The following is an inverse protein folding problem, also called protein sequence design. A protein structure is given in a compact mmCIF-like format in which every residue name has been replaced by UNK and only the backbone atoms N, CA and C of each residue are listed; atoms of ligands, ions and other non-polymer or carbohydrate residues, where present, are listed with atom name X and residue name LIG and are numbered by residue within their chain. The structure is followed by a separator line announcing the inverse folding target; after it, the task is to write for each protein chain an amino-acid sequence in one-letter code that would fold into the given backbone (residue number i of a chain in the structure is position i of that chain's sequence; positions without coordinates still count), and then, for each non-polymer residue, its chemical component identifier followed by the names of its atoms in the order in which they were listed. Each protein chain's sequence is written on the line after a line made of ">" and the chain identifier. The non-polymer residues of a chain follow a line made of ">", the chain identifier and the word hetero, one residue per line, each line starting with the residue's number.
data_IF_435299136196
#
_entry.id   IF_435299136196
#
_cell.length_a   1.000
_cell.length_b   1.000
_cell.length_c   1.000
_cell.angle_alpha   90.00
_cell.angle_beta   90.00
_cell.angle_gamma   90.00
#
_symmetry.space_group_name_H-M   'P 1'
#
loop_
_entity.id
_entity.type
_entity.pdbx_description
1 polymer ?
#
# COMPACT_ATOMS: atom_id res chain seq x y z
N UNK A 1 -5.54 5.26 4.64
CA UNK A 1 -5.41 4.13 5.72
C UNK A 1 -4.07 3.28 4.78
N UNK A 2 -3.79 2.79 4.29
CA UNK A 2 -2.11 2.41 4.18
C UNK A 2 -0.99 2.94 4.53
N UNK A 3 -1.29 4.62 3.90
CA UNK A 3 -0.81 5.71 4.45
C UNK A 3 -0.15 5.51 5.71
N UNK A 4 -0.75 5.15 6.37
CA UNK A 4 -0.86 5.20 7.61
C UNK A 4 -0.30 4.04 8.69
N UNK A 5 -0.93 3.16 8.26
CA UNK A 5 -0.75 1.93 8.48
C UNK A 5 1.14 1.21 8.22
N UNK A 6 1.37 1.99 6.90
CA UNK A 6 3.14 1.99 6.37
C UNK A 6 3.77 2.89 7.65
N UNK A 7 3.70 3.94 7.49
CA UNK A 7 4.65 4.30 8.51
C UNK A 7 4.40 4.73 9.82
N UNK A 8 3.35 4.20 10.62
CA UNK A 8 2.99 3.51 11.97
C UNK A 8 3.90 2.57 12.03
N UNK A 9 4.44 1.68 11.18
CA UNK A 9 5.85 0.71 11.46
C UNK A 9 6.87 0.90 11.91
N UNK A 10 7.15 0.78 13.18
CA UNK A 10 9.07 1.04 13.55
C UNK A 10 9.79 1.31 11.98
N UNK A 11 10.95 2.31 12.44
CA UNK A 11 11.64 3.06 11.49
C UNK A 11 11.33 3.46 10.16
N UNK A 12 9.59 3.33 9.79
CA UNK A 12 9.51 3.63 8.93
C UNK A 12 8.86 5.44 8.99
N UNK A 13 9.93 5.95 7.42
CA UNK A 13 10.00 7.32 7.31
C UNK A 13 9.00 8.21 6.34
N UNK A 14 8.46 7.34 5.39
CA UNK A 14 7.68 7.69 4.43
C UNK A 14 6.92 6.63 3.74
N UNK A 15 6.23 6.77 2.81
CA UNK A 15 5.33 6.37 1.48
C UNK A 15 5.12 6.70 0.45
N UNK A 16 4.94 5.87 -0.66
CA UNK A 16 4.84 6.33 -2.33
C UNK A 16 3.91 5.09 -2.69
N UNK A 17 2.71 5.37 -3.37
CA UNK A 17 1.90 4.34 -4.44
C UNK A 17 2.33 4.84 -5.85
N UNK A 18 2.29 3.13 -6.74
CA UNK A 18 2.99 3.72 -7.77
C UNK A 18 4.54 4.26 -8.16
N UNK A 19 4.16 5.35 -9.25
CA UNK A 19 5.19 5.95 -9.10
C UNK A 19 5.85 6.48 -7.95
N UNK A 20 4.75 7.25 -7.52
CA UNK A 20 4.62 7.81 -5.62
C UNK A 20 5.90 9.04 -6.36
N UNK A 21 6.54 9.35 -5.11
CA UNK A 21 7.44 10.68 -5.34
C UNK A 21 8.26 11.36 -7.15
N UNK A 22 8.62 9.58 -7.51
CA UNK A 22 9.10 10.04 -9.03
C UNK A 22 7.85 10.44 -9.91
N UNK A 23 6.85 10.09 -9.84
CA UNK A 23 5.79 11.00 -10.79
C UNK A 23 5.29 12.28 -10.69
N UNK A 24 6.09 13.20 -9.34
CA UNK A 24 6.05 14.43 -9.04
C UNK A 24 6.96 15.52 -10.46
N UNK A 25 7.63 14.87 -10.80
CA UNK A 25 8.96 15.43 -11.89
C UNK A 25 7.89 15.01 -13.20
N UNK A 26 7.10 14.46 -13.76
CA UNK A 26 6.76 14.08 -14.64
C UNK A 26 5.52 14.86 -15.34
N UNK A 27 5.08 14.87 -16.61
CA UNK A 27 3.96 15.65 -17.35
C UNK A 27 3.06 14.61 -16.60
N UNK A 28 1.48 15.38 -16.60
CA UNK A 28 0.45 14.37 -16.08
C UNK A 28 0.04 13.40 -17.45
N UNK A 29 0.34 13.98 -18.60
CA UNK A 29 -0.15 12.58 -20.19
C UNK A 29 1.24 11.83 -19.70
N UNK A 30 1.80 11.72 -18.57
CA UNK A 30 3.24 10.83 -18.53
C UNK A 30 2.53 9.78 -16.82
N UNK A 31 1.91 10.05 -16.67
CA UNK A 31 1.59 9.60 -15.15
C UNK A 31 0.50 9.04 -14.79
N UNK A 32 -0.81 9.24 -15.66
CA UNK A 32 -2.07 9.03 -15.79
C UNK A 32 -2.49 7.86 -16.40
N UNK A 33 -2.27 6.57 -16.17
CA UNK A 33 -3.02 5.17 -16.49
C UNK A 33 -4.14 5.01 -17.33
N UNK A 34 -4.49 5.61 -18.50
CA UNK A 34 -5.43 4.96 -19.74
C UNK A 34 -6.29 3.72 -19.26
N UNK A 35 -7.55 3.75 -19.23
CA UNK A 35 -8.24 2.75 -19.48
C UNK A 35 -8.54 2.24 -20.61
N UNK A 36 -8.22 1.22 -20.89
CA UNK A 36 -8.52 -0.03 -22.01
C UNK A 36 -9.92 0.20 -22.80
N UNK A 37 -10.39 0.15 -24.37
CA UNK A 37 -11.22 -0.53 -24.79
C UNK A 37 -11.51 -2.00 -24.15
N UNK A 38 -12.46 -2.77 -24.15
CA UNK A 38 -12.78 -3.63 -23.82
C UNK A 38 -12.46 -5.35 -24.61
N UNK A 39 -12.03 -5.14 -25.66
CA UNK A 39 -11.06 -5.81 -26.71
C UNK A 39 -9.87 -6.31 -26.52
N UNK A 40 -9.22 -5.11 -25.34
CA UNK A 40 -7.99 -5.59 -24.90
C UNK A 40 -7.97 -5.46 -23.38
N UNK A 41 -9.06 -5.66 -22.99
CA UNK A 41 -9.02 -6.48 -21.33
C UNK A 41 -8.49 -7.68 -21.57
N UNK A 42 -7.77 -8.22 -20.30
CA UNK A 42 -7.16 -9.91 -20.28
C UNK A 42 -8.11 -10.37 -19.35
N UNK A 43 -7.84 -9.78 -18.16
CA UNK A 43 -8.94 -10.52 -16.93
C UNK A 43 -9.93 -9.87 -16.12
N UNK A 44 -10.19 -8.81 -16.45
CA UNK A 44 -10.87 -8.09 -16.07
C UNK A 44 -11.30 -6.55 -16.51
N UNK A 45 -12.70 -6.06 -16.21
CA UNK A 45 -13.21 -4.90 -17.21
C UNK A 45 -12.57 -3.74 -16.56
N UNK A 46 -12.64 -2.87 -17.43
CA UNK A 46 -11.97 -1.18 -17.35
C UNK A 46 -10.39 -1.40 -17.08
N UNK A 47 -9.79 -2.52 -17.03
CA UNK A 47 -7.94 -2.58 -17.53
C UNK A 47 -7.65 -1.25 -18.21
N UNK A 48 -6.27 -0.72 -16.95
CA UNK A 48 -6.10 0.20 -17.64
C UNK A 48 -4.29 -0.14 -18.49
N UNK A 49 -3.53 0.70 -19.50
CA UNK A 49 -2.52 -0.33 -20.22
C UNK A 49 -1.55 0.21 -19.03
N UNK A 50 -1.24 1.00 -18.01
CA UNK A 50 -0.01 0.84 -17.29
C UNK A 50 -0.67 0.93 -16.17
N UNK A 51 0.31 0.98 -14.75
CA UNK A 51 0.00 0.94 -13.37
C UNK A 51 0.51 2.03 -12.29
N UNK A 52 1.02 3.05 -13.24
CA UNK A 52 1.37 4.21 -12.84
C UNK A 52 0.99 4.89 -11.20
N UNK A 53 -0.27 4.70 -10.98
CA UNK A 53 -1.25 5.10 -9.84
C UNK A 53 -1.13 3.94 -9.09
N UNK A 54 -0.28 3.27 -9.23
CA UNK A 54 -0.69 1.77 -8.61
C UNK A 54 -1.54 1.25 -7.69
N UNK A 55 -2.56 0.96 -8.59
CA UNK A 55 -3.67 0.16 -8.28
C UNK A 55 -4.77 0.95 -7.35
N UNK A 56 -4.58 2.50 -7.30
CA UNK A 56 -5.59 3.43 -6.65
C UNK A 56 -5.39 4.63 -7.16
N UNK A 57 -6.45 4.77 -7.67
CA UNK A 57 -7.03 6.46 -7.63
C UNK A 57 -8.68 6.38 -6.83
N UNK A 58 -8.03 8.26 -6.85
CA UNK A 58 -9.66 8.69 -6.03
C UNK A 58 -9.80 7.90 -4.83
N UNK A 59 -8.66 7.27 -3.95
CA UNK A 59 -8.34 6.46 -2.77
C UNK A 59 -9.57 5.40 -2.95
N UNK A 60 -9.40 4.45 -4.41
CA UNK A 60 -10.31 3.57 -4.28
C UNK A 60 -9.05 2.73 -5.07
N UNK A 61 -9.43 1.77 -5.02
CA UNK A 61 -8.72 0.19 -5.74
C UNK A 61 -9.31 0.08 -6.99
N UNK A 62 -8.34 0.44 -7.93
CA UNK A 62 -8.63 0.38 -9.73
C UNK A 62 -9.15 -1.07 -10.57
N UNK A 63 -8.82 -2.16 -9.40
CA UNK A 63 -8.21 -3.73 -10.13
C UNK A 63 -7.15 -3.82 -10.57
N UNK A 64 -6.15 -2.76 -10.55
CA UNK A 64 -4.81 -2.73 -11.03
C UNK A 64 -4.03 -3.74 -9.81
N UNK A 65 -2.66 -3.97 -9.49
CA UNK A 65 -2.20 -4.95 -8.79
C UNK A 65 -1.59 -3.22 -7.66
N UNK A 66 -1.79 -3.47 -6.66
CA UNK A 66 -1.49 -2.33 -5.26
C UNK A 66 -0.10 -1.86 -5.22
N UNK A 67 0.52 -1.30 -5.43
CA UNK A 67 1.78 -1.12 -5.26
C UNK A 67 2.37 0.13 -4.40
N UNK A 68 2.51 -0.69 -3.17
CA UNK A 68 2.84 0.17 -2.29
C UNK A 68 4.50 0.75 -2.13
N UNK A 69 5.41 1.48 -2.11
CA UNK A 69 6.72 1.25 -1.57
C UNK A 69 6.87 2.30 -0.61
N UNK A 70 8.00 1.76 0.27
CA UNK A 70 8.06 2.44 1.70
C UNK A 70 9.78 3.39 2.32
N UNK A 71 10.08 4.03 2.57
CA UNK A 71 11.19 4.51 3.06
C UNK A 71 11.57 4.15 4.72
N UNK A 72 12.51 3.34 4.52
CA UNK A 72 13.06 2.98 5.98
C UNK A 72 14.24 3.36 6.79
N UNK A 73 14.12 4.15 7.77
CA UNK A 73 15.31 4.29 8.07
C UNK A 73 16.29 3.79 8.80
N UNK A 74 18.04 3.72 9.07
CA UNK A 74 19.10 2.62 9.50
C UNK A 74 18.62 2.39 10.45
N UNK A 75 18.70 1.35 11.31
CA UNK A 75 18.14 1.12 12.94
C UNK A 75 19.49 1.81 13.68
N UNK A 76 18.99 3.02 14.47
CA UNK A 76 19.38 3.79 15.44
C UNK A 76 20.31 3.26 15.96
N UNK A 77 21.12 2.30 16.83
CA UNK A 77 21.61 2.33 17.24
C UNK A 77 23.51 1.64 16.33
N UNK A 78 24.37 2.34 16.78
CA UNK A 78 25.71 1.97 16.02
C UNK A 78 26.66 1.54 16.89
N UNK A 79 27.85 0.30 16.11
CA UNK A 79 28.44 -0.45 16.31
C UNK A 79 29.62 0.74 16.71
N UNK A 80 29.44 2.03 16.14
CA UNK A 80 30.24 3.02 16.29
C UNK A 80 29.52 4.03 17.08
N UNK A 81 28.96 3.91 18.04
CA UNK A 81 27.88 5.38 18.50
C UNK A 81 28.00 6.52 18.97
N UNK A 82 26.75 7.09 18.72
CA UNK A 82 26.79 8.55 18.23
C UNK A 82 26.80 8.99 19.92
N UNK A 83 27.31 10.34 19.50
CA UNK A 83 27.03 11.10 20.86
C UNK A 83 25.73 11.47 21.27
N UNK A 84 25.66 11.33 22.93
CA UNK A 84 24.22 11.43 23.34
C UNK A 84 24.21 11.92 24.79
N UNK A 85 23.61 11.95 25.52
CA UNK A 85 23.22 12.68 27.01
C UNK A 85 22.58 12.13 28.22
N UNK A 86 23.96 11.78 29.20
CA UNK A 86 23.17 11.04 30.50
C UNK A 86 21.87 11.96 31.34
N UNK A 87 20.66 11.26 30.98
CA UNK A 87 19.35 11.95 31.42
C UNK A 87 19.40 12.27 32.91
N UNK A 88 20.16 12.13 33.92
CA UNK A 88 20.67 12.27 34.88
C UNK A 88 21.93 13.15 35.15
N UNK A 89 22.93 13.42 34.71
CA UNK A 89 23.69 14.44 34.98
C UNK A 89 24.10 15.58 33.75
N UNK A 90 23.23 15.16 32.75
CA UNK A 90 23.59 15.72 31.84
C UNK A 90 24.56 16.39 30.97
N UNK A 91 25.49 15.17 31.23
CA UNK A 91 26.97 15.16 31.17
C UNK A 91 26.80 14.46 29.53
N UNK A 92 28.45 14.66 28.76
CA UNK A 92 27.95 13.85 27.23
C UNK A 92 28.79 12.22 27.67
N UNK A 93 27.90 11.65 26.69
CA UNK A 93 28.14 10.19 26.72
C UNK A 93 27.91 9.53 25.57
N UNK A 94 28.51 8.28 25.07
CA UNK A 94 28.18 7.32 23.61
C UNK A 94 26.77 6.81 24.01
N UNK A 95 26.15 7.02 22.70
CA UNK A 95 24.89 6.30 22.59
C UNK A 95 25.08 4.25 22.94
N UNK A 96 24.20 3.96 24.20
CA UNK A 96 23.82 2.61 24.31
C UNK A 96 23.28 1.87 23.21
N UNK A 97 24.60 0.83 22.74
CA UNK A 97 24.64 0.03 21.85
C UNK A 97 23.33 -1.48 21.80
N UNK A 98 22.48 -1.31 21.67
CA UNK A 98 21.40 -2.59 21.69
C UNK A 98 21.64 -3.92 20.40
N UNK A 99 21.25 -3.35 19.80
CA UNK A 99 21.04 -4.00 18.51
C UNK A 99 22.66 -4.32 17.55
N UNK A 100 22.89 -5.81 16.70
CA UNK A 100 23.93 -5.93 15.99
C UNK A 100 23.42 -6.06 13.90
N UNK A 101 22.14 -5.88 13.80
CA UNK A 101 21.65 -5.98 12.55
C UNK A 101 22.15 -4.53 11.76
N UNK A 102 22.90 -4.98 10.75
CA UNK A 102 23.49 -3.97 9.54
C UNK A 102 21.93 -3.43 9.39
N UNK A 103 21.34 -4.53 8.68
CA UNK A 103 19.42 -3.98 7.53
C UNK A 103 18.69 -4.77 7.94
N UNK A 104 17.82 -4.06 8.27
CA UNK A 104 16.36 -4.82 8.47
C UNK A 104 15.25 -4.57 7.28
N UNK A 105 15.58 -3.99 6.64
CA UNK A 105 14.85 -4.06 5.25
C UNK A 105 14.01 -5.21 4.64
N UNK A 106 14.59 -6.03 4.42
CA UNK A 106 13.67 -7.60 3.87
C UNK A 106 12.69 -7.94 5.31
N UNK A 107 13.55 -7.95 6.51
CA UNK A 107 12.16 -8.19 7.34
C UNK A 107 11.21 -6.77 7.54
N UNK A 108 11.07 -5.93 7.45
CA UNK A 108 10.44 -4.65 7.27
C UNK A 108 9.21 -5.24 6.26
N UNK A 109 10.00 -5.57 5.01
CA UNK A 109 9.00 -5.99 4.26
C UNK A 109 7.87 -6.44 4.18
N UNK A 110 8.16 -7.54 5.08
CA UNK A 110 7.09 -8.77 5.65
C UNK A 110 6.03 -8.00 6.38
N UNK A 111 6.94 -7.40 7.41
CA UNK A 111 6.15 -6.30 8.45
C UNK A 111 5.20 -4.98 7.17
N UNK A 112 5.44 -4.94 6.18
CA UNK A 112 4.57 -3.88 5.22
C UNK A 112 3.59 -4.74 4.94
N UNK A 113 3.90 -5.53 4.50
CA UNK A 113 2.77 -6.48 3.56
C UNK A 113 2.11 -6.82 4.51
N UNK A 114 1.85 -7.56 5.61
CA UNK A 114 1.04 -7.91 7.03
C UNK A 114 0.20 -6.41 7.42
N UNK A 115 1.12 -5.36 7.25
CA UNK A 115 -0.06 -4.30 8.01
C UNK A 115 -1.22 -3.97 6.36
N UNK A 116 -0.30 -3.96 5.01
CA UNK A 116 -1.26 -3.90 4.17
C UNK A 116 -2.43 -4.82 4.03
N UNK A 117 -1.85 -5.89 4.11
CA UNK A 117 -3.02 -7.00 4.35
C UNK A 117 -4.38 -6.89 5.89
N UNK A 118 -3.82 -5.93 6.41
CA UNK A 118 -5.06 -5.92 7.61
C UNK A 118 -6.00 -4.93 7.18
N UNK A 119 -5.60 -3.75 6.39
CA UNK A 119 -5.85 -2.82 5.68
C UNK A 119 -7.24 -3.06 5.20
N UNK A 120 -6.36 -3.74 3.65
CA UNK A 120 -7.20 -4.54 3.08
C UNK A 120 -8.35 -5.44 3.26
N UNK A 121 -8.02 -6.23 4.51
CA UNK A 121 -9.25 -6.99 4.67
C UNK A 121 -10.27 -6.26 5.39
N UNK A 122 -9.88 -5.13 6.34
CA UNK A 122 -10.68 -4.02 6.60
C UNK A 122 -11.40 -3.29 5.48
N UNK A 123 -11.37 -3.00 4.35
CA UNK A 123 -11.63 -1.86 3.25
C UNK A 123 -12.63 -3.17 2.80
N UNK A 124 -12.28 -4.70 2.73
CA UNK A 124 -13.27 -5.88 2.09
C UNK A 124 -13.95 -5.92 2.62
N UNK A 125 -14.20 -5.90 4.21
CA UNK A 125 -15.30 -6.45 5.05
C UNK A 125 -15.94 -5.27 5.05
N UNK A 126 -15.54 -3.86 5.37
CA UNK A 126 -16.28 -2.53 4.86
C UNK A 126 -17.40 -2.78 3.61
N UNK A 127 -16.81 -2.95 2.69
CA UNK A 127 -17.71 -3.03 1.28
C UNK A 127 -18.10 -4.09 1.34
N UNK A 128 -17.71 -5.58 1.47
CA UNK A 128 -18.61 -6.71 0.80
C UNK A 128 -19.56 -7.20 2.43
N UNK A 129 -19.13 -7.36 3.77
CA UNK A 129 -19.64 -7.26 5.21
C UNK A 129 -19.67 -8.72 5.37
N UNK A 130 -21.23 -9.25 5.83
CA UNK A 130 -21.25 -10.96 6.06
C UNK A 130 -21.09 -11.22 7.26
N UNK A 131 -21.25 -12.55 7.69
CA UNK A 131 -20.88 -12.94 9.32
C UNK A 131 -20.08 -13.79 8.89
N UNK A 132 -20.16 -14.56 7.69
CA UNK A 132 -19.21 -15.64 7.24
C UNK A 132 -18.85 -15.60 6.07
N UNK A 133 -17.33 -16.56 5.94
CA UNK A 133 -16.70 -16.37 4.68
C UNK A 133 -17.55 -16.68 3.71
N UNK A 134 -18.29 -17.51 3.25
CA UNK A 134 -19.24 -17.78 2.46
C UNK A 134 -20.50 -16.74 2.06
N UNK A 135 -20.64 -15.86 2.78
CA UNK A 135 -21.52 -14.66 2.94
C UNK A 135 -20.95 -13.95 2.21
N UNK A 136 -19.54 -13.46 2.62
CA UNK A 136 -18.70 -12.15 2.04
C UNK A 136 -18.64 -12.56 0.86
N UNK A 137 -17.99 -14.12 0.33
CA UNK A 137 -17.84 -14.14 -0.92
C UNK A 137 -18.58 -14.13 -1.82
N UNK A 138 -19.72 -14.72 -1.72
CA UNK A 138 -21.73 -14.40 -2.34
C UNK A 138 -21.23 -12.92 -2.60
N UNK A 139 -21.42 -11.92 -1.64
CA UNK A 139 -21.50 -10.54 -1.78
C UNK A 139 -20.87 -9.98 -2.47
N UNK A 140 -19.36 -10.73 -3.05
CA UNK A 140 -18.19 -9.49 -3.59
C UNK A 140 -18.15 -10.72 -5.43
N UNK A 141 -18.89 -11.86 -5.53
CA UNK A 141 -19.06 -12.84 -6.34
C UNK A 141 -20.48 -11.70 -7.36
N UNK A 142 -21.34 -11.04 -6.30
CA UNK A 142 -22.58 -10.82 -7.06
C UNK A 142 -22.00 -9.54 -7.45
N UNK A 143 -21.55 -8.96 -6.78
CA UNK A 143 -20.34 -7.58 -6.98
C UNK A 143 -19.81 -7.51 -8.38
N UNK A 144 -18.93 -7.95 -8.40
CA UNK A 144 -18.03 -8.36 -9.61
C UNK A 144 -18.88 -9.14 -10.86
N UNK A 145 -19.87 -9.52 -10.99
CA UNK A 145 -20.94 -9.60 -12.00
C UNK A 145 -21.67 -8.12 -12.28
N UNK A 146 -21.32 -7.18 -11.72
CA UNK A 146 -22.29 -6.10 -12.08
C UNK A 146 -21.00 -4.96 -12.76
N UNK A 147 -19.80 -5.29 -12.40
CA UNK A 147 -18.76 -4.73 -13.39
C UNK A 147 -18.28 -5.20 -14.42
N UNK A 148 -18.28 -4.32 -15.82
CA UNK A 148 -18.54 -3.61 -17.14
C UNK A 148 -19.13 -2.67 -17.60
N UNK A 149 -19.36 -2.76 -18.81
CA UNK A 149 -20.57 -2.20 -19.53
C UNK A 149 -21.76 -1.72 -19.65
N UNK A 150 -22.02 -0.84 -18.73
CA UNK A 150 -23.55 -0.69 -18.46
C UNK A 150 -24.39 -1.02 -19.76
N UNK A 151 -24.32 -1.21 -20.66
CA UNK A 151 -25.39 -1.88 -22.40
C UNK A 151 -25.23 -3.07 -21.65
N UNK A 152 -24.45 -4.01 -21.10
CA UNK A 152 -24.60 -5.41 -20.85
C UNK A 152 -24.62 -6.08 -19.18
N UNK A 153 -25.64 -4.49 -18.78
CA UNK A 153 -26.23 -4.74 -17.30
C UNK A 153 -27.77 -5.48 -17.63
N UNK A 154 -27.79 -6.31 -16.49
CA UNK A 154 -29.23 -6.86 -16.67
C UNK A 154 -30.38 -5.95 -16.24
N UNK A 155 -31.33 -5.58 -16.83
CA UNK A 155 -32.11 -4.53 -16.98
C UNK A 155 -32.55 -4.62 -15.32
N UNK A 156 -32.45 -3.85 -14.23
CA UNK A 156 -32.94 -3.81 -12.93
C UNK A 156 -34.47 -4.47 -12.96
N UNK A 157 -34.51 -5.81 -12.28
CA UNK A 157 -35.75 -6.22 -11.50
C UNK A 157 -36.70 -5.29 -10.92
#
# INVERSE_FOLDING_TARGET
>A
RIAQAIVSINAFKGVGFGYGFDGTDLRGSEVHDVILPSDQWRDHPWQHGSNNHGGIEGGISTGEDIIVRAAVKPIPTLAHPLPSVDLETGEEVLAHYERSDVCVVPAAGVVAEAMVAIVLADAWLEKFGGDTLGETRSNFERYAHTIGPRANRPAPK
#
